data_IF_784034754861
#
_entry.id   IF_784034754861
#
_cell.length_a   1.000
_cell.length_b   1.000
_cell.length_c   1.000
_cell.angle_alpha   90.00
_cell.angle_beta   90.00
_cell.angle_gamma   90.00
#
_symmetry.space_group_name_H-M   'P 1'
#
loop_
_entity.id
_entity.type
_entity.pdbx_description
1 polymer ?
#
# COMPACT_ATOMS: atom_id res chain seq x y z
N UNK A 1 3.51 16.97 8.38
CA UNK A 1 3.44 15.35 8.11
C UNK A 1 5.01 14.60 7.55
N UNK A 2 5.55 13.90 8.16
CA UNK A 2 7.02 13.44 7.78
C UNK A 2 7.15 11.69 7.67
N UNK A 3 8.25 11.41 7.40
CA UNK A 3 8.51 10.62 7.57
C UNK A 3 7.43 9.32 6.63
N UNK A 4 7.48 8.23 6.75
CA UNK A 4 6.39 7.60 5.87
C UNK A 4 5.14 7.54 5.55
N UNK A 5 4.85 8.38 6.80
CA UNK A 5 3.66 8.69 5.82
C UNK A 5 3.35 10.71 4.91
N UNK A 6 4.48 10.53 4.67
CA UNK A 6 4.70 11.59 3.73
C UNK A 6 5.22 10.94 2.43
N UNK A 7 5.79 9.95 2.30
CA UNK A 7 6.61 9.29 1.56
C UNK A 7 5.14 8.76 1.17
N UNK A 8 4.20 7.83 1.50
CA UNK A 8 2.91 7.52 1.32
C UNK A 8 2.09 8.94 0.64
N UNK A 9 2.18 9.64 1.54
CA UNK A 9 0.88 10.98 0.58
C UNK A 9 1.81 11.38 -0.43
N UNK A 10 3.04 11.22 -0.65
CA UNK A 10 3.79 11.82 -2.50
C UNK A 10 3.30 10.62 -3.21
N UNK A 11 3.32 9.17 -2.81
CA UNK A 11 2.74 8.24 -4.08
C UNK A 11 1.27 8.88 -4.18
N UNK A 12 0.51 9.05 -3.35
CA UNK A 12 -1.01 9.10 -3.61
C UNK A 12 -1.00 10.51 -4.64
N UNK A 13 -0.40 11.82 -4.47
CA UNK A 13 -0.34 12.91 -4.92
C UNK A 13 0.23 12.55 -6.33
N UNK A 14 0.78 11.70 -6.22
CA UNK A 14 1.77 11.30 -8.13
C UNK A 14 0.62 10.91 -8.74
N UNK A 15 -0.29 9.86 -8.61
CA UNK A 15 -1.46 8.78 -8.68
C UNK A 15 -2.77 9.88 -9.30
N UNK A 16 -2.88 10.84 -7.97
CA UNK A 16 -4.17 11.62 -8.03
C UNK A 16 -3.32 12.76 -9.94
N UNK A 17 -2.07 13.25 -9.44
CA UNK A 17 -1.98 13.85 -10.90
C UNK A 17 -1.78 13.18 -12.09
N UNK A 18 -1.35 11.78 -12.22
CA UNK A 18 -1.11 11.42 -13.74
C UNK A 18 -2.68 10.47 -13.91
N UNK A 19 -3.32 10.69 -12.81
CA UNK A 19 -4.57 9.71 -13.09
C UNK A 19 -5.28 10.16 -14.53
N UNK A 20 -5.12 11.11 -14.94
CA UNK A 20 -5.56 11.66 -16.14
C UNK A 20 -5.13 10.84 -17.15
N UNK A 21 -3.94 10.65 -17.25
CA UNK A 21 -2.77 10.01 -18.36
C UNK A 21 -3.21 8.43 -18.32
N UNK A 22 -3.39 8.12 -16.82
CA UNK A 22 -3.40 6.57 -16.88
C UNK A 22 -4.61 6.38 -15.84
N UNK A 23 -5.86 5.94 -16.33
CA UNK A 23 -7.25 5.72 -15.88
C UNK A 23 -6.96 5.18 -14.27
N UNK A 24 -6.00 4.40 -14.62
CA UNK A 24 -5.78 3.40 -13.39
C UNK A 24 -5.36 3.21 -11.63
N UNK A 25 -4.97 4.91 -12.33
CA UNK A 25 -3.88 5.44 -11.24
C UNK A 25 -5.20 6.00 -10.31
N UNK A 26 -6.32 6.19 -10.62
CA UNK A 26 -7.54 6.31 -10.13
C UNK A 26 -7.93 6.09 -8.64
N UNK A 27 -7.74 4.60 -9.04
CA UNK A 27 -8.18 3.63 -8.29
C UNK A 27 -7.45 3.04 -7.12
N UNK A 28 -6.50 3.50 -6.98
CA UNK A 28 -5.39 3.06 -5.74
C UNK A 28 -5.80 3.92 -4.21
N UNK A 29 -5.77 3.07 -3.42
CA UNK A 29 -6.20 3.71 -1.92
C UNK A 29 -5.17 2.84 -0.93
N UNK A 30 -5.81 3.87 0.34
CA UNK A 30 -4.55 3.09 1.54
C UNK A 30 -5.61 2.50 2.21
N UNK A 31 -4.89 1.20 2.80
CA UNK A 31 -5.83 0.51 3.99
C UNK A 31 -5.48 0.70 5.03
N UNK A 32 -6.50 1.38 6.06
CA UNK A 32 -6.43 1.69 7.61
C UNK A 32 -5.59 0.01 8.11
N UNK A 33 -4.73 0.11 9.14
CA UNK A 33 -3.78 -1.19 9.72
C UNK A 33 -3.82 -0.56 11.44
N UNK A 34 -4.44 -0.08 12.03
CA UNK A 34 -4.46 0.08 13.33
C UNK A 34 -3.66 0.61 14.39
N UNK A 35 -3.14 1.71 13.89
CA UNK A 35 -2.10 2.52 14.34
C UNK A 35 -2.90 3.99 14.75
N UNK A 36 -4.39 3.74 15.96
CA UNK A 36 -4.93 4.50 15.88
C UNK A 36 -4.71 4.96 17.47
N UNK A 37 -4.95 6.43 17.89
CA UNK A 37 -4.78 6.99 19.45
C UNK A 37 -5.71 6.84 20.46
N UNK A 38 -7.01 6.82 20.08
CA UNK A 38 -7.65 6.45 20.50
C UNK A 38 -8.15 5.23 20.92
N UNK A 39 -8.37 4.84 22.15
CA UNK A 39 -8.55 3.30 22.86
C UNK A 39 -10.41 2.64 21.69
N UNK A 40 -11.26 3.84 22.14
CA UNK A 40 -12.61 3.27 21.74
C UNK A 40 -12.27 3.47 20.22
N UNK A 41 -11.85 3.93 19.39
CA UNK A 41 -12.00 3.84 18.07
C UNK A 41 -11.21 2.75 17.37
N UNK A 42 -10.16 2.61 18.01
CA UNK A 42 -9.18 1.24 17.87
C UNK A 42 -10.19 -0.15 18.14
N UNK A 43 -10.94 0.04 19.28
CA UNK A 43 -11.76 -1.21 19.58
C UNK A 43 -12.71 -1.33 18.49
N UNK A 44 -13.30 -0.37 18.38
CA UNK A 44 -14.55 -0.34 16.89
C UNK A 44 -13.96 -0.50 15.76
N UNK A 45 -12.76 -0.51 15.19
CA UNK A 45 -12.56 -0.66 14.22
C UNK A 45 -11.80 -2.15 14.10
N UNK A 46 -11.28 -2.72 15.28
CA UNK A 46 -11.31 -4.12 15.22
C UNK A 46 -11.80 -4.69 15.26
N UNK A 47 -13.34 -4.55 15.79
CA UNK A 47 -14.30 -5.44 16.41
C UNK A 47 -15.03 -5.17 14.94
N UNK A 48 -15.10 -4.33 13.44
CA UNK A 48 -15.68 -3.96 12.76
C UNK A 48 -14.47 -4.56 11.67
N UNK A 49 -13.39 -5.28 11.89
CA UNK A 49 -12.67 -5.95 10.83
C UNK A 49 -11.82 -5.42 10.24
N UNK A 50 -10.94 -4.68 11.20
CA UNK A 50 -9.58 -3.43 10.54
C UNK A 50 -8.83 -4.33 10.82
N UNK A 51 -7.53 -5.02 10.72
CA UNK A 51 -6.62 -6.02 10.93
C UNK A 51 -5.27 -5.18 10.65
N UNK A 52 -3.75 -5.89 11.78
CA UNK A 52 -3.11 -4.70 11.90
C UNK A 52 -2.46 -5.68 10.38
N UNK A 53 -1.45 -5.16 9.94
CA UNK A 53 0.16 -5.67 9.18
C UNK A 53 -0.55 -5.89 7.59
N UNK A 54 -2.07 -5.21 7.68
CA UNK A 54 -2.54 -5.21 5.90
C UNK A 54 -1.53 -4.16 5.30
N UNK A 55 -1.24 -4.26 3.78
CA UNK A 55 0.04 -3.59 3.43
C UNK A 55 -0.56 -2.24 2.94
N UNK A 56 -0.06 -1.24 3.26
CA UNK A 56 -0.65 0.32 3.35
C UNK A 56 -1.14 1.07 1.91
N UNK A 57 -1.04 0.17 0.81
CA UNK A 57 -1.72 0.62 -0.61
C UNK A 57 -2.34 -0.15 -0.89
N UNK A 58 -3.47 -0.55 -2.02
CA UNK A 58 -3.74 -1.04 -2.71
C UNK A 58 -4.04 -0.59 -4.32
N UNK A 59 -3.72 -1.45 -5.05
CA UNK A 59 -4.02 -0.99 -6.74
C UNK A 59 -4.74 -1.61 -6.88
N UNK A 60 -6.21 -1.86 -7.12
CA UNK A 60 -7.01 -2.79 -7.61
C UNK A 60 -6.71 -3.29 -8.99
N UNK A 61 -5.90 -3.54 -10.16
CA UNK A 61 -5.53 -3.56 -11.63
C UNK A 61 -4.79 -4.91 -11.81
N UNK A 62 -6.01 -6.01 -12.13
CA UNK A 62 -4.94 -7.05 -12.97
C UNK A 62 -3.96 -6.75 -13.99
N UNK A 63 -2.65 -7.28 -13.40
CA UNK A 63 -1.42 -7.32 -14.57
C UNK A 63 -0.59 -8.46 -14.06
N UNK A 64 -0.15 -9.03 -15.70
CA UNK A 64 0.81 -9.96 -15.38
C UNK A 64 0.64 -10.79 -14.79
N UNK A 65 -0.85 -11.77 -14.87
CA UNK A 65 -1.66 -12.91 -13.86
C UNK A 65 -1.53 -12.34 -12.57
N UNK A 66 -1.56 -10.78 -11.95
CA UNK A 66 -1.52 -10.67 -11.02
C UNK A 66 -3.32 -9.93 -10.39
N UNK A 67 -3.99 -10.24 -9.09
CA UNK A 67 -4.83 -9.48 -9.08
C UNK A 67 -5.07 -8.24 -8.90
N UNK A 68 -3.69 -7.33 -8.33
CA UNK A 68 -3.80 -6.35 -7.94
C UNK A 68 -2.16 -6.39 -6.90
N UNK A 69 -2.04 -4.80 -7.14
CA UNK A 69 -0.65 -5.02 -6.50
C UNK A 69 -1.14 -4.14 -5.16
N UNK A 70 -0.27 -4.36 -3.80
CA UNK A 70 -0.08 -4.55 -2.60
C UNK A 70 1.04 -3.45 -2.35
N UNK A 71 1.31 -2.40 -1.83
CA UNK A 71 2.44 -1.90 -1.46
C UNK A 71 2.89 -1.74 0.24
N UNK A 72 3.57 -2.38 0.69
CA UNK A 72 4.17 -1.87 2.23
C UNK A 72 4.89 -0.93 2.15
N UNK A 73 4.79 0.25 2.82
CA UNK A 73 5.63 1.80 2.70
C UNK A 73 6.18 1.34 4.05
N UNK A 74 7.30 1.71 4.21
CA UNK A 74 8.45 1.75 4.87
C UNK A 74 9.30 3.12 4.44
N UNK A 75 10.29 3.50 6.27
CA UNK A 75 11.11 4.92 6.09
C UNK A 75 12.22 3.95 6.96
N UNK A 76 13.46 4.99 6.58
CA UNK A 76 14.76 4.57 7.25
C UNK A 76 15.02 3.31 7.50
N UNK A 77 15.46 2.89 8.68
CA UNK A 77 16.11 1.28 8.87
C UNK A 77 14.74 0.80 8.98
N UNK A 78 13.77 1.11 9.31
CA UNK A 78 12.50 0.75 9.92
C UNK A 78 12.39 -1.00 8.84
N UNK A 79 12.00 -2.44 9.51
CA UNK A 79 11.90 -3.56 8.75
C UNK A 79 10.00 -4.03 9.15
N UNK A 80 9.76 -4.35 8.21
CA UNK A 80 8.63 -5.35 8.57
C UNK A 80 8.16 -6.05 9.78
N UNK A 81 7.42 -5.55 10.12
CA UNK A 81 6.97 -6.78 11.93
C UNK A 81 6.08 -8.11 11.30
N UNK A 82 6.25 -9.03 12.17
CA UNK A 82 5.77 -10.26 12.08
C UNK A 82 4.37 -10.32 10.93
N UNK A 83 3.79 -9.29 11.33
CA UNK A 83 2.15 -9.28 11.14
C UNK A 83 2.09 -8.71 9.54
N UNK A 84 3.18 -8.29 9.17
CA UNK A 84 3.36 -7.37 7.81
C UNK A 84 3.54 -8.51 7.12
N UNK A 85 4.86 -9.29 7.47
CA UNK A 85 5.40 -10.33 6.32
C UNK A 85 4.41 -11.30 6.23
N UNK A 86 3.54 -11.76 7.06
CA UNK A 86 2.08 -13.01 7.12
C UNK A 86 1.72 -12.37 6.09
N UNK A 87 1.12 -10.94 5.97
CA UNK A 87 0.16 -10.29 5.12
C UNK A 87 0.94 -10.64 3.39
N UNK A 88 2.11 -10.37 3.63
CA UNK A 88 2.48 -10.16 2.31
C UNK A 88 2.60 -11.73 1.95
N UNK A 89 2.88 -12.54 2.62
CA UNK A 89 3.44 -13.38 2.15
C UNK A 89 1.71 -14.80 1.63
N UNK A 90 0.86 -14.48 2.45
CA UNK A 90 -0.79 -14.99 2.12
C UNK A 90 -0.95 -14.12 1.09
N UNK A 91 -0.82 -13.10 0.50
CA UNK A 91 -1.74 -12.30 -0.51
C UNK A 91 -0.60 -12.59 -2.12
N UNK A 92 0.67 -12.88 -1.53
CA UNK A 92 1.23 -13.34 -3.20
C UNK A 92 0.92 -14.57 -3.12
N UNK A 93 0.89 -15.78 -2.23
CA UNK A 93 0.08 -16.95 -2.26
C UNK A 93 -1.05 -16.74 -3.25
N UNK A 94 -2.00 -15.73 -3.04
CA UNK A 94 -3.11 -15.60 -3.29
C UNK A 94 -3.09 -15.09 -4.43
N UNK A 95 -2.12 -14.35 -5.41
CA UNK A 95 -2.17 -14.08 -6.73
C UNK A 95 -2.16 -12.49 -6.51
N UNK A 96 -1.72 -12.27 -5.70
CA UNK A 96 -1.32 -10.22 -5.53
C UNK A 96 0.10 -10.21 -5.64
N UNK A 97 0.54 -9.30 -6.59
CA UNK A 97 1.87 -8.70 -6.33
C UNK A 97 1.87 -7.63 -5.01
N UNK A 98 3.31 -8.13 -4.41
CA UNK A 98 3.15 -7.81 -3.29
C UNK A 98 4.46 -6.67 -2.96
N UNK A 99 4.56 -5.83 -3.02
CA UNK A 99 6.25 -4.87 -2.51
C UNK A 99 6.46 -3.81 -1.42
N UNK A 100 7.48 -4.10 -1.10
CA UNK A 100 7.81 -3.23 0.31
C UNK A 100 8.27 -2.01 -0.29
N UNK A 101 8.25 -1.14 -0.09
CA UNK A 101 9.09 0.36 -0.91
C UNK A 101 9.47 1.23 0.25
N UNK A 102 10.97 1.89 0.38
CA UNK A 102 11.44 2.75 1.43
C UNK A 102 11.10 4.13 0.80
N UNK A 103 10.65 4.27 -0.44
CA UNK A 103 10.34 5.83 -0.28
C UNK A 103 9.63 5.63 -0.97
N UNK A 104 8.89 7.13 -1.66
CA UNK A 104 7.98 7.27 -2.88
C UNK A 104 8.41 6.90 -3.83
N UNK A 105 9.69 7.45 -4.31
CA UNK A 105 10.38 6.84 -5.64
C UNK A 105 10.20 5.98 -5.96
N UNK A 106 10.35 4.66 -4.98
CA UNK A 106 10.74 3.43 -5.06
C UNK A 106 9.06 2.58 -5.75
N UNK A 107 8.11 2.88 -4.68
CA UNK A 107 7.18 2.83 -4.49
C UNK A 107 6.29 3.43 -6.17
N UNK A 108 6.67 4.76 -6.56
CA UNK A 108 6.04 5.18 -8.20
C UNK A 108 7.08 4.17 -9.01
N UNK A 109 8.11 3.61 -9.12
CA UNK A 109 8.84 2.85 -9.36
C UNK A 109 8.12 1.70 -10.14
N UNK A 110 7.79 1.26 -9.07
CA UNK A 110 6.71 -0.02 -8.45
C UNK A 110 5.65 -0.14 -9.36
N UNK A 111 5.20 0.87 -9.37
CA UNK A 111 3.78 0.88 -10.00
C UNK A 111 3.73 1.28 -11.20
N UNK A 112 4.56 1.69 -11.88
CA UNK A 112 5.01 2.08 -13.40
C UNK A 112 5.22 0.62 -13.63
N UNK A 113 6.01 0.01 -13.21
CA UNK A 113 6.74 -1.60 -13.77
C UNK A 113 5.48 -2.35 -13.91
N UNK A 114 4.97 -2.35 -12.39
CA UNK A 114 3.36 -3.54 -12.65
C UNK A 114 2.71 -3.19 -13.94
N UNK A 115 2.48 -1.77 -14.06
CA UNK A 115 1.22 -1.14 -15.03
C UNK A 115 1.82 -1.39 -16.29
N UNK A 116 2.89 -1.40 -16.54
CA UNK A 116 3.72 -1.35 -17.81
C UNK A 116 4.23 0.00 -18.31
N UNK A 117 3.95 0.86 -17.78
CA UNK A 117 4.29 2.29 -18.16
C UNK A 117 5.36 3.17 -17.92
N UNK A 118 5.83 4.01 -18.59
CA UNK A 118 6.72 5.28 -18.10
C UNK A 118 6.84 5.88 -17.69
#
# INVERSE_FOLDING_TARGET
>A
MKGEDLEQATVIQWCNLQSCKYEELKWIYAVPNGGYRHPAEAKKLKATGTKRGVPDLFLPVARNGKHGLYIEMKYGKNKCTIEQVKWLDWLYKHGYMCKVCWSSEDAIAVIKEYLGVK
#
